data_IF_188127838266
#
_entry.id   IF_188127838266
#
_cell.length_a   1.000
_cell.length_b   1.000
_cell.length_c   1.000
_cell.angle_alpha   90.00
_cell.angle_beta   90.00
_cell.angle_gamma   90.00
#
_symmetry.space_group_name_H-M   'P 1'
#
loop_
_entity.id
_entity.type
_entity.pdbx_description
1 polymer ?
#
# COMPACT_ATOMS: atom_id res chain seq x y z
N UNK A 1 10.48 30.47 -23.68
CA UNK A 1 10.05 30.14 -22.79
C UNK A 1 9.68 28.59 -23.39
N UNK A 2 10.74 27.43 -23.75
CA UNK A 2 9.94 26.13 -24.12
C UNK A 2 9.68 24.97 -23.44
N UNK A 3 8.18 24.86 -23.85
CA UNK A 3 7.37 24.13 -23.01
C UNK A 3 7.86 22.87 -23.30
N UNK A 4 8.39 22.11 -22.38
CA UNK A 4 8.63 20.97 -22.09
C UNK A 4 7.37 20.16 -22.48
N UNK A 5 7.26 19.18 -23.55
CA UNK A 5 6.71 18.42 -23.81
C UNK A 5 6.69 16.74 -22.90
N UNK A 6 6.01 16.66 -21.75
CA UNK A 6 5.99 15.57 -21.15
C UNK A 6 5.96 14.38 -21.90
N UNK A 7 7.01 13.64 -22.37
CA UNK A 7 7.08 12.52 -22.95
C UNK A 7 5.86 11.47 -22.17
N UNK A 8 4.51 11.49 -23.20
CA UNK A 8 3.88 10.25 -22.48
C UNK A 8 4.40 9.25 -23.83
N UNK A 9 4.61 7.63 -23.02
CA UNK A 9 4.90 6.66 -24.01
C UNK A 9 6.27 5.99 -23.66
N UNK A 10 7.11 6.09 -22.74
CA UNK A 10 8.31 5.37 -21.86
C UNK A 10 7.88 3.76 -21.97
N UNK A 11 8.84 2.72 -21.75
CA UNK A 11 8.97 1.48 -21.49
C UNK A 11 9.75 0.73 -20.66
N UNK A 12 9.45 0.04 -19.37
CA UNK A 12 10.18 -0.15 -18.70
C UNK A 12 10.28 -1.76 -18.77
N UNK A 13 10.85 -2.54 -19.30
CA UNK A 13 10.87 -4.14 -19.39
C UNK A 13 9.18 -4.36 -19.64
N UNK A 14 8.42 -4.93 -19.22
CA UNK A 14 7.63 -5.51 -19.58
C UNK A 14 5.97 -4.36 -19.22
N UNK A 15 6.13 -3.22 -18.59
CA UNK A 15 5.56 -1.89 -18.27
C UNK A 15 5.30 -1.15 -19.47
N UNK A 16 4.57 -0.52 -19.44
CA UNK A 16 4.42 1.16 -20.65
C UNK A 16 3.64 1.85 -19.47
N UNK A 17 4.80 3.14 -19.54
CA UNK A 17 4.75 4.24 -18.47
C UNK A 17 3.61 5.16 -19.06
N UNK A 18 2.75 5.41 -18.35
CA UNK A 18 1.84 6.69 -18.56
C UNK A 18 2.31 7.67 -17.75
N UNK A 19 1.46 8.81 -16.90
CA UNK A 19 1.76 10.08 -16.25
C UNK A 19 2.52 9.52 -15.50
N UNK A 20 3.43 10.99 -15.10
CA UNK A 20 4.29 11.15 -13.90
C UNK A 20 3.68 11.77 -13.05
N UNK A 21 3.82 11.41 -11.64
CA UNK A 21 3.64 11.97 -10.82
C UNK A 21 4.60 13.35 -10.08
N UNK A 22 4.01 14.43 -10.07
CA UNK A 22 5.06 15.59 -9.72
C UNK A 22 5.35 15.90 -8.60
N UNK A 23 4.69 15.19 -7.61
CA UNK A 23 4.46 15.59 -6.33
C UNK A 23 5.54 14.49 -5.47
N UNK A 24 5.99 13.88 -5.52
CA UNK A 24 7.49 12.92 -5.43
C UNK A 24 8.16 13.63 -5.12
N UNK A 25 8.82 14.93 -6.31
CA UNK A 25 9.76 15.45 -6.30
C UNK A 25 11.30 15.12 -6.90
N UNK A 26 11.91 15.73 -7.10
CA UNK A 26 13.47 14.95 -7.68
C UNK A 26 14.13 14.50 -6.71
N UNK A 27 13.96 14.60 -5.38
CA UNK A 27 14.53 14.09 -3.72
C UNK A 27 14.61 12.78 -3.75
N UNK A 28 13.57 12.76 -4.44
CA UNK A 28 12.73 10.68 -3.99
C UNK A 28 13.00 10.16 -5.40
N UNK A 29 12.67 10.72 -6.48
CA UNK A 29 12.93 10.08 -7.58
C UNK A 29 11.53 10.46 -8.65
N UNK A 30 11.66 9.46 -9.41
CA UNK A 30 9.87 9.38 -10.06
C UNK A 30 8.87 8.47 -10.04
N UNK A 31 7.76 8.73 -9.74
CA UNK A 31 6.87 7.76 -9.96
C UNK A 31 5.71 7.59 -10.89
N UNK A 32 5.72 7.01 -11.34
CA UNK A 32 4.92 6.74 -12.58
C UNK A 32 3.47 5.91 -12.43
N UNK A 33 2.86 6.14 -13.04
CA UNK A 33 1.66 5.30 -13.40
C UNK A 33 1.89 4.40 -14.79
N UNK A 34 2.13 2.91 -14.11
CA UNK A 34 2.45 1.85 -15.45
C UNK A 34 1.26 1.29 -15.62
N UNK A 35 1.14 0.04 -17.08
CA UNK A 35 0.43 -0.87 -17.10
C UNK A 35 1.38 -2.02 -17.92
N UNK A 36 1.40 -3.64 -17.09
CA UNK A 36 1.89 -4.36 -17.66
C UNK A 36 1.06 -4.91 -18.82
N UNK A 37 1.62 -4.68 -20.11
CA UNK A 37 1.65 -4.66 -21.16
C UNK A 37 0.29 -6.26 -21.64
N UNK A 38 0.49 -7.12 -21.36
CA UNK A 38 0.34 -8.31 -21.57
C UNK A 38 -1.03 -8.98 -20.60
N UNK A 39 -1.17 -8.29 -19.29
CA UNK A 39 -2.42 -8.26 -18.13
C UNK A 39 -3.39 -6.88 -18.02
N UNK A 40 -2.65 -6.61 -18.41
CA UNK A 40 -3.08 -4.35 -18.09
C UNK A 40 -3.27 -4.27 -16.76
N UNK A 41 -2.76 -5.09 -16.26
CA UNK A 41 -2.77 -4.73 -14.67
C UNK A 41 -2.41 -3.74 -14.20
N UNK A 42 -3.00 -2.89 -13.54
CA UNK A 42 -2.22 -0.74 -12.89
C UNK A 42 -0.60 -1.47 -11.69
N UNK A 43 0.22 -0.67 -12.46
CA UNK A 43 1.60 -0.92 -11.60
C UNK A 43 2.13 0.61 -11.70
N UNK A 44 2.20 0.36 -10.13
CA UNK A 44 3.53 1.89 -10.02
C UNK A 44 4.77 1.43 -9.98
N UNK A 45 5.73 2.14 -10.91
CA UNK A 45 6.64 2.09 -11.45
C UNK A 45 7.76 3.54 -10.72
N UNK A 46 8.04 3.02 -9.51
CA UNK A 46 9.40 3.72 -9.21
C UNK A 46 10.38 4.06 -9.94
N UNK A 47 10.97 4.65 -10.21
CA UNK A 47 12.33 5.25 -10.33
C UNK A 47 13.31 5.84 -9.51
N UNK A 48 14.14 5.17 -8.76
CA UNK A 48 14.43 6.08 -7.51
C UNK A 48 15.90 7.20 -8.27
N UNK A 49 15.64 8.53 -7.56
CA UNK A 49 16.50 9.60 -7.79
C UNK A 49 17.85 9.39 -7.55
N UNK A 50 18.81 10.34 -8.49
CA UNK A 50 20.17 10.04 -8.11
C UNK A 50 21.03 10.29 -6.91
N UNK A 51 20.04 11.23 -5.99
CA UNK A 51 20.63 11.56 -4.96
C UNK A 51 20.10 10.07 -3.82
N UNK A 52 19.60 8.85 -4.11
CA UNK A 52 19.15 7.95 -3.26
C UNK A 52 20.60 7.22 -3.17
N UNK A 53 21.18 7.13 -2.21
CA UNK A 53 22.22 6.64 -1.78
C UNK A 53 22.61 5.33 -2.36
N UNK A 54 21.59 4.53 -1.89
CA UNK A 54 21.11 2.84 -2.20
C UNK A 54 20.58 2.47 -3.70
N UNK A 55 20.65 1.64 -4.23
CA UNK A 55 19.68 1.17 -5.16
C UNK A 55 19.72 -0.57 -4.88
N UNK A 56 18.73 -1.11 -5.36
CA UNK A 56 18.73 -2.71 -5.38
C UNK A 56 19.79 -3.23 -6.43
N UNK A 57 20.70 -4.10 -5.87
CA UNK A 57 21.72 -4.98 -5.85
C UNK A 57 21.32 -5.78 -7.86
N UNK A 58 20.04 -6.27 -7.07
CA UNK A 58 19.83 -7.28 -8.28
C UNK A 58 18.42 -7.60 -7.78
N UNK A 59 17.37 -8.31 -8.92
CA UNK A 59 16.13 -8.10 -9.57
C UNK A 59 15.20 -9.02 -8.11
N UNK A 60 14.48 -8.56 -7.69
CA UNK A 60 13.28 -9.17 -6.46
C UNK A 60 12.46 -9.02 -6.28
N UNK A 61 11.27 -10.22 -6.53
CA UNK A 61 10.31 -10.71 -6.57
C UNK A 61 9.17 -10.86 -5.16
N UNK A 62 8.62 -10.00 -4.46
CA UNK A 62 7.78 -9.67 -3.46
C UNK A 62 6.52 -9.54 -3.94
N UNK A 63 5.82 -10.17 -2.58
CA UNK A 63 3.96 -10.09 -3.08
C UNK A 63 3.73 -9.98 -1.84
N UNK A 64 2.90 -8.95 -1.63
CA UNK A 64 2.37 -8.34 -0.09
C UNK A 64 0.64 -8.47 -0.64
N UNK A 65 0.00 -9.31 0.46
CA UNK A 65 -1.07 -9.47 0.73
C UNK A 65 -2.02 -9.13 2.23
N UNK A 66 -3.09 -8.57 2.08
CA UNK A 66 -3.81 -8.07 3.11
C UNK A 66 -4.89 -8.74 3.42
N UNK A 67 -4.73 -10.04 4.47
CA UNK A 67 -6.28 -10.76 4.99
C UNK A 67 -6.93 -9.87 6.10
N UNK A 68 -8.30 -9.71 5.68
CA UNK A 68 -9.43 -8.70 6.68
C UNK A 68 -9.81 -9.96 7.61
N UNK A 69 -9.87 -11.56 7.49
CA UNK A 69 -10.14 -12.55 8.48
C UNK A 69 -9.55 -12.58 9.65
N UNK A 70 -8.66 -12.97 9.84
CA UNK A 70 -7.63 -13.18 10.85
C UNK A 70 -6.65 -11.69 10.08
N UNK A 71 -6.47 -10.43 10.76
CA UNK A 71 -6.13 -9.19 10.51
C UNK A 71 -4.48 -9.46 10.32
N UNK A 72 -3.93 -10.09 9.22
CA UNK A 72 -2.54 -10.57 8.40
C UNK A 72 -1.94 -10.19 7.59
N UNK A 73 -1.20 -9.33 7.53
CA UNK A 73 -0.15 -8.45 6.34
C UNK A 73 0.55 -10.30 5.84
N UNK A 74 0.62 -10.53 4.60
CA UNK A 74 1.44 -11.59 4.62
C UNK A 74 2.59 -10.94 3.38
N UNK A 75 3.72 -11.10 3.67
CA UNK A 75 5.11 -11.00 2.27
C UNK A 75 5.49 -11.89 2.09
N UNK A 76 4.95 -12.61 0.81
CA UNK A 76 5.68 -13.35 0.13
C UNK A 76 6.91 -13.23 -0.94
N UNK A 77 8.17 -14.03 -0.81
CA UNK A 77 9.52 -13.31 -1.47
C UNK A 77 9.35 -14.73 -2.27
N UNK A 78 9.02 -14.56 -3.59
CA UNK A 78 8.59 -15.06 -5.34
C UNK A 78 10.50 -15.40 -5.39
N UNK A 79 11.11 -14.78 -5.65
CA UNK A 79 12.52 -14.65 -6.58
C UNK A 79 13.43 -13.66 -5.38
N UNK A 80 14.88 -13.94 -4.82
CA UNK A 80 15.34 -13.46 -3.91
C UNK A 80 16.68 -13.73 -4.88
N UNK A 81 17.45 -12.25 -4.54
CA UNK A 81 19.03 -12.83 -4.81
C UNK A 81 20.28 -13.59 -4.00
N UNK A 82 20.79 -14.21 -4.68
CA UNK A 82 21.74 -15.55 -3.87
C UNK A 82 22.21 -15.09 -2.53
N UNK A 83 22.72 -13.20 -2.84
CA UNK A 83 23.30 -13.14 -1.21
C UNK A 83 22.99 -11.49 -0.94
N UNK A 84 21.33 -11.49 -1.06
CA UNK A 84 20.19 -10.93 -0.60
C UNK A 84 20.54 -10.72 0.63
N UNK A 85 20.24 -9.16 1.29
CA UNK A 85 20.07 -8.68 2.57
C UNK A 85 19.05 -8.15 3.17
N UNK A 86 18.21 -8.28 4.14
CA UNK A 86 16.66 -7.85 4.37
C UNK A 86 17.04 -5.96 4.45
N UNK A 87 18.05 -5.96 4.98
CA UNK A 87 18.01 -4.39 4.83
C UNK A 87 17.85 -3.81 3.36
N UNK A 88 18.69 -4.34 2.08
CA UNK A 88 17.88 -4.38 0.65
C UNK A 88 16.50 -4.00 0.84
N UNK A 89 15.79 -4.92 0.95
CA UNK A 89 14.37 -5.27 0.92
C UNK A 89 13.82 -4.16 1.94
N UNK A 90 14.11 -3.53 3.26
CA UNK A 90 13.53 -2.82 3.76
C UNK A 90 14.11 -1.16 3.54
N UNK A 91 14.66 -0.77 2.76
CA UNK A 91 15.26 0.47 1.70
C UNK A 91 14.67 1.16 0.54
N UNK A 92 13.49 -0.51 0.25
CA UNK A 92 12.92 -0.37 -1.10
C UNK A 92 11.86 -0.03 -0.45
N UNK A 93 11.14 -1.09 0.53
CA UNK A 93 9.99 -0.42 1.05
C UNK A 93 9.79 0.43 1.61
N UNK A 94 11.16 1.23 2.43
CA UNK A 94 10.90 2.64 3.02
C UNK A 94 10.84 3.88 1.68
N UNK A 95 11.64 3.43 0.96
CA UNK A 95 11.53 4.40 -0.20
C UNK A 95 10.21 4.71 -1.25
N UNK A 96 9.71 3.49 -1.51
CA UNK A 96 8.57 2.71 -2.27
C UNK A 96 6.75 3.63 -0.90
N UNK A 97 7.04 3.57 0.39
CA UNK A 97 6.27 4.43 1.00
C UNK A 97 6.68 5.60 1.13
N UNK A 98 7.78 6.10 1.18
CA UNK A 98 8.10 7.87 0.96
C UNK A 98 7.24 8.16 -0.17
N UNK A 99 7.65 7.79 -1.04
CA UNK A 99 7.14 8.10 -2.68
C UNK A 99 5.19 8.32 -2.71
N UNK A 100 5.20 6.86 -2.46
CA UNK A 100 3.60 6.63 -2.01
C UNK A 100 2.91 7.75 -1.52
N UNK A 101 3.38 8.29 -0.04
CA UNK A 101 2.35 9.11 0.61
C UNK A 101 2.85 10.75 0.23
N UNK A 102 3.54 10.97 -0.69
CA UNK A 102 3.35 11.86 -1.52
C UNK A 102 2.39 12.38 -2.79
N UNK A 103 1.59 10.84 -3.04
CA UNK A 103 0.69 10.73 -3.96
C UNK A 103 -0.45 10.29 -3.43
N UNK A 104 -0.84 9.97 -2.39
CA UNK A 104 -1.83 9.03 -2.09
C UNK A 104 -2.67 9.93 -1.86
N UNK A 105 -3.01 10.77 -1.67
CA UNK A 105 -4.41 12.05 -1.76
C UNK A 105 -4.42 12.32 -3.24
N UNK A 106 -3.36 11.70 -4.63
CA UNK A 106 -4.20 12.30 -5.79
C UNK A 106 -5.13 11.31 -6.17
N UNK A 107 -6.25 12.12 -6.88
CA UNK A 107 -7.28 11.56 -7.24
C UNK A 107 -7.39 10.32 -8.79
N UNK A 108 -5.87 10.99 -9.46
CA UNK A 108 -5.47 10.16 -10.00
C UNK A 108 -4.92 8.40 -10.04
N UNK A 109 -3.48 8.70 -9.06
CA UNK A 109 -3.42 7.46 -8.28
C UNK A 109 -4.75 6.49 -8.20
N UNK A 110 -5.96 6.64 -7.14
CA UNK A 110 -7.31 6.18 -6.83
C UNK A 110 -7.58 5.60 -7.78
N UNK A 111 -7.93 6.24 -9.06
CA UNK A 111 -8.15 6.24 -10.19
C UNK A 111 -7.91 4.98 -10.87
N UNK A 112 -6.22 4.69 -11.11
CA UNK A 112 -5.18 4.17 -11.87
C UNK A 112 -5.38 2.85 -10.91
N UNK A 113 -5.27 2.80 -9.76
CA UNK A 113 -5.10 1.63 -9.06
C UNK A 113 -6.42 1.04 -8.65
N UNK A 114 -7.26 1.64 -8.59
CA UNK A 114 -8.76 0.68 -7.87
C UNK A 114 -9.78 1.26 -9.46
N UNK A 115 -9.12 1.59 -10.17
CA UNK A 115 -10.26 1.48 -11.57
C UNK A 115 -10.02 0.27 -12.27
N UNK A 116 -11.55 0.23 -13.08
CA UNK A 116 -11.49 -0.71 -13.68
C UNK A 116 -10.42 -1.40 -14.73
N UNK A 117 -9.76 -2.68 -14.80
CA UNK A 117 -8.99 -3.09 -15.38
C UNK A 117 -8.97 -2.61 -17.35
N UNK A 118 -8.37 -1.69 -17.78
CA UNK A 118 -8.45 -1.32 -19.23
C UNK A 118 -8.16 -2.87 -20.03
N UNK A 119 -9.20 -3.25 -21.08
CA UNK A 119 -8.95 -4.80 -22.22
C UNK A 119 -7.45 -3.98 -22.30
N UNK A 120 -6.45 -5.02 -22.45
CA UNK A 120 -5.31 -4.88 -23.34
C UNK A 120 -5.31 -4.55 -24.93
N UNK A 121 -5.13 -3.48 -26.05
CA UNK A 121 -5.47 -2.96 -27.35
C UNK A 121 -5.82 -4.49 -27.92
N UNK A 122 -6.50 -4.80 -28.07
CA UNK A 122 -6.95 -5.93 -28.83
C UNK A 122 -6.32 -5.74 -30.21
N UNK A 123 -5.20 -6.45 -30.22
CA UNK A 123 -4.30 -6.07 -31.87
C UNK A 123 -5.31 -7.06 -33.08
N UNK A 124 -6.16 -6.31 -33.24
CA UNK A 124 -6.74 -5.68 -34.36
C UNK A 124 -5.80 -6.29 -35.61
N UNK A 125 -5.26 -7.55 -35.32
CA UNK A 125 -4.50 -8.27 -36.54
C UNK A 125 -5.74 -8.09 -37.75
N UNK A 126 -5.20 -6.73 -38.61
CA UNK A 126 -6.41 -6.85 -39.95
C UNK A 126 -5.51 -7.71 -40.52
N UNK A 127 -6.26 -9.10 -40.49
CA UNK A 127 -6.37 -9.71 -41.54
C UNK A 127 -6.96 -9.54 -42.91
N UNK A 128 -6.52 -8.64 -43.25
CA UNK A 128 -7.14 -8.67 -45.08
C UNK A 128 -7.53 -9.96 -45.30
N UNK A 129 -8.87 -10.71 -45.04
CA UNK A 129 -9.30 -11.62 -45.70
C UNK A 129 -9.44 -11.18 -47.10
N UNK A 130 -8.50 -11.48 -48.43
CA UNK A 130 -8.87 -11.14 -49.51
C UNK A 130 -10.40 -11.92 -49.76
N UNK A 131 -10.98 -11.04 -50.24
CA UNK A 131 -12.56 -11.71 -50.37
C UNK A 131 -12.62 -12.63 -51.62
N UNK A 132 -11.66 -13.69 -51.95
CA UNK A 132 -11.33 -14.71 -53.15
C UNK A 132 -11.13 -15.86 -52.75
N UNK A 133 -11.47 -16.75 -51.49
CA UNK A 133 -10.92 -17.57 -51.07
C UNK A 133 -12.34 -18.00 -50.02
N UNK A 134 -13.39 -17.92 -50.05
CA UNK A 134 -14.86 -17.87 -49.42
C UNK A 134 -15.78 -19.16 -49.75
N UNK A 135 -14.97 -20.07 -50.86
CA UNK A 135 -15.78 -21.40 -51.32
C UNK A 135 -15.35 -22.61 -51.07
N UNK A 136 -13.89 -23.01 -50.65
CA UNK A 136 -14.17 -24.18 -50.41
C UNK A 136 -13.64 -24.50 -49.07
N UNK A 137 -13.87 -23.77 -48.57
CA UNK A 137 -13.72 -24.17 -46.17
C UNK A 137 -15.25 -24.85 -45.55
N UNK A 138 -16.68 -24.53 -46.70
CA UNK A 138 -18.05 -24.37 -45.81
C UNK A 138 -18.03 -26.38 -45.65
N UNK A 139 -17.64 -27.17 -46.58
CA UNK A 139 -17.75 -28.51 -46.60
C UNK A 139 -17.33 -29.31 -45.39
N UNK A 140 -15.78 -29.41 -44.89
CA UNK A 140 -15.34 -29.57 -43.75
C UNK A 140 -15.95 -29.53 -42.70
N UNK A 141 -16.87 -29.00 -42.37
CA UNK A 141 -17.51 -28.61 -40.66
C UNK A 141 -18.81 -28.87 -40.33
N UNK A 142 -19.31 -29.24 -41.07
CA UNK A 142 -20.65 -30.14 -41.40
C UNK A 142 -20.29 -31.51 -41.19
N UNK A 143 -19.23 -32.05 -40.95
CA UNK A 143 -19.31 -33.76 -40.77
C UNK A 143 -18.65 -34.12 -39.29
N UNK A 144 -18.26 -32.71 -38.63
CA UNK A 144 -17.71 -32.81 -37.45
C UNK A 144 -19.64 -32.44 -36.27
N UNK A 145 -19.97 -31.59 -36.75
CA UNK A 145 -21.48 -31.66 -36.00
C UNK A 145 -22.34 -32.33 -35.45
N UNK A 146 -22.16 -33.87 -36.27
CA UNK A 146 -22.70 -34.88 -36.06
C UNK A 146 -22.28 -35.97 -34.64
N UNK A 147 -20.83 -36.21 -34.55
CA UNK A 147 -20.70 -36.97 -34.06
C UNK A 147 -20.40 -36.55 -32.05
N UNK A 148 -21.04 -35.31 -31.93
CA UNK A 148 -21.04 -34.49 -29.63
C UNK A 148 -22.41 -34.89 -29.85
N UNK A 149 -23.17 -35.39 -30.46
CA UNK A 149 -24.47 -35.41 -29.21
C UNK A 149 -24.82 -36.59 -28.44
N UNK A 150 -23.63 -37.32 -28.45
CA UNK A 150 -23.64 -38.57 -27.98
C UNK A 150 -22.96 -39.33 -26.43
N UNK A 151 -22.68 -38.10 -25.45
CA UNK A 151 -22.00 -37.85 -24.62
C UNK A 151 -22.49 -37.38 -23.70
N UNK A 152 -23.09 -36.78 -24.09
CA UNK A 152 -23.86 -35.64 -23.14
C UNK A 152 -25.47 -35.52 -21.67
N UNK A 153 -25.11 -37.35 -22.35
CA UNK A 153 -26.47 -38.13 -21.01
C UNK A 153 -25.04 -38.73 -20.29
N UNK A 154 -25.58 -38.24 -18.85
CA UNK A 154 -24.96 -38.68 -17.48
C UNK A 154 -24.56 -37.78 -16.54
N UNK A 155 -25.95 -37.87 -15.21
CA UNK A 155 -25.76 -36.74 -14.37
C UNK A 155 -26.24 -35.34 -14.11
N UNK A 156 -27.77 -35.59 -14.30
CA UNK A 156 -28.57 -34.64 -13.28
C UNK A 156 -28.32 -35.29 -11.85
N UNK A 157 -28.19 -33.76 -11.53
CA UNK A 157 -28.65 -33.48 -9.70
C UNK A 157 -29.26 -34.99 -8.75
N UNK A 158 -28.72 -34.96 -7.16
CA UNK A 158 -29.72 -34.58 -6.24
C UNK A 158 -28.84 -34.37 -4.82
N UNK A 159 -28.55 -33.52 -4.09
CA UNK A 159 -28.23 -33.58 -3.15
C UNK A 159 -29.54 -33.63 -2.33
N UNK A 160 -29.33 -34.28 -1.00
CA UNK A 160 -30.18 -33.86 0.22
C UNK A 160 -29.20 -33.51 1.60
N UNK A 161 -29.87 -33.18 2.54
CA UNK A 161 -29.01 -32.00 3.70
C UNK A 161 -28.43 -32.55 4.70
N UNK A 162 -27.75 -31.44 5.42
CA UNK A 162 -26.89 -32.53 6.90
C UNK A 162 -27.84 -32.17 7.81
N UNK A 163 -27.94 -32.91 9.11
CA UNK A 163 -28.72 -32.99 10.19
C UNK A 163 -28.12 -32.20 10.81
N UNK A 164 -29.32 -31.71 12.10
CA UNK A 164 -28.78 -30.99 12.99
C UNK A 164 -28.66 -32.03 13.99
N UNK A 165 -27.64 -31.32 14.66
CA UNK A 165 -27.25 -32.37 16.02
C UNK A 165 -26.94 -30.80 16.96
N UNK A 166 -27.61 -30.45 17.87
CA UNK A 166 -27.62 -29.80 19.20
C UNK A 166 -27.19 -30.34 20.18
N UNK A 167 -25.86 -30.11 20.92
CA UNK A 167 -25.44 -30.19 21.79
C UNK A 167 -24.58 -29.69 23.18
N UNK A 168 -24.58 -29.20 24.65
CA UNK A 168 -24.72 -27.72 24.93
C UNK A 168 -23.44 -27.85 25.39
N UNK A 169 -22.78 -26.80 25.76
CA UNK A 169 -21.84 -26.16 26.18
C UNK A 169 -21.17 -26.97 27.96
N UNK A 170 -20.17 -26.67 27.96
CA UNK A 170 -19.64 -26.29 29.45
C UNK A 170 -18.87 -24.57 29.37
N UNK A 171 -19.44 -24.19 30.27
CA UNK A 171 -19.17 -22.39 30.66
C UNK A 171 -18.12 -23.00 31.16
N UNK A 172 -17.05 -21.64 30.64
CA UNK A 172 -15.32 -21.42 31.43
C UNK A 172 -15.64 -19.96 31.58
N UNK A 173 -15.50 -19.70 32.97
CA UNK A 173 -15.68 -18.06 33.66
C UNK A 173 -14.55 -17.27 32.68
N UNK A 174 -14.96 -16.18 32.65
CA UNK A 174 -13.76 -14.75 31.55
C UNK A 174 -12.81 -14.62 32.67
N UNK A 175 -11.60 -15.32 31.62
CA UNK A 175 -10.39 -14.39 32.03
C UNK A 175 -10.20 -13.04 31.48
N UNK A 176 -10.03 -12.50 32.69
CA UNK A 176 -9.34 -10.90 32.26
C UNK A 176 -8.40 -11.01 31.25
N UNK A 177 -8.40 -10.01 30.21
CA UNK A 177 -7.58 -9.44 29.52
C UNK A 177 -6.21 -9.62 29.62
N UNK A 178 -5.20 -10.36 29.29
CA UNK A 178 -3.88 -9.98 29.63
C UNK A 178 -3.17 -8.05 29.54
N UNK A 179 -2.18 -7.97 29.80
CA UNK A 179 -2.46 -6.69 29.64
C UNK A 179 -1.20 -6.55 28.28
N UNK A 180 -1.52 -5.34 27.47
CA UNK A 180 -0.51 -5.17 26.18
C UNK A 180 1.02 -5.65 26.58
N UNK A 181 1.67 -6.59 26.41
CA UNK A 181 3.01 -6.54 25.70
C UNK A 181 3.35 -6.28 24.90
N UNK A 182 4.36 -5.07 25.11
CA UNK A 182 5.08 -4.70 23.62
C UNK A 182 6.07 -5.81 23.42
N UNK A 183 6.57 -5.75 22.52
CA UNK A 183 7.84 -6.61 21.90
C UNK A 183 8.64 -5.46 21.40
N UNK A 184 9.47 -5.38 22.52
CA UNK A 184 10.39 -4.55 22.21
C UNK A 184 11.74 -4.84 21.90
N UNK A 185 11.31 -4.55 20.27
CA UNK A 185 12.85 -5.09 19.55
C UNK A 185 13.27 -4.01 19.35
N UNK A 186 14.93 -4.21 19.58
CA UNK A 186 16.69 -3.54 19.98
C UNK A 186 16.49 -2.12 19.57
N UNK A 187 17.39 -1.63 19.71
CA UNK A 187 17.28 -0.01 19.81
C UNK A 187 17.99 0.41 18.49
N UNK A 188 16.95 1.01 17.57
CA UNK A 188 16.87 1.96 16.25
C UNK A 188 18.33 2.49 16.62
N UNK A 189 19.47 3.19 15.88
CA UNK A 189 19.95 4.05 16.02
C UNK A 189 20.02 5.80 16.20
N UNK A 190 20.88 6.34 16.56
CA UNK A 190 20.22 7.43 17.69
C UNK A 190 19.72 8.89 16.36
N UNK A 191 18.67 8.23 16.71
CA UNK A 191 17.79 9.27 15.61
C UNK A 191 17.50 10.51 16.59
N UNK A 192 18.38 11.50 16.19
CA UNK A 192 18.35 12.96 16.55
C UNK A 192 16.91 13.27 16.50
N UNK A 193 16.56 13.26 17.73
CA UNK A 193 15.11 13.83 17.72
C UNK A 193 15.57 15.57 17.40
N UNK A 194 14.05 16.16 16.65
CA UNK A 194 13.98 17.31 16.44
C UNK A 194 14.11 18.28 17.29
N UNK A 195 14.39 19.50 17.34
CA UNK A 195 14.84 20.72 18.34
C UNK A 195 13.84 21.08 18.63
N UNK A 196 13.07 21.59 19.59
CA UNK A 196 11.97 22.16 20.01
C UNK A 196 11.69 23.29 19.00
N UNK A 197 10.60 23.59 18.47
CA UNK A 197 10.10 24.52 17.51
C UNK A 197 10.01 25.99 18.37
N UNK A 198 10.97 27.06 17.60
CA UNK A 198 10.68 28.52 17.91
C UNK A 198 9.18 28.57 18.03
N UNK A 199 8.03 28.00 17.12
CA UNK A 199 7.19 28.66 17.46
C UNK A 199 5.93 27.10 17.48
N UNK A 200 4.99 27.49 17.92
CA UNK A 200 3.76 26.32 17.83
C UNK A 200 3.43 25.39 16.49
N UNK A 201 3.70 23.67 16.45
CA UNK A 201 2.90 23.61 15.08
C UNK A 201 1.52 24.07 15.16
N UNK A 202 1.05 24.43 13.54
CA UNK A 202 -0.23 24.55 13.47
C UNK A 202 -1.55 24.11 13.82
N UNK A 203 -0.97 23.00 14.26
CA UNK A 203 -1.84 21.33 14.88
C UNK A 203 -1.39 21.45 16.62
N UNK A 204 -1.05 22.69 17.04
CA UNK A 204 -0.85 22.30 18.54
C UNK A 204 -1.22 23.37 19.32
N UNK A 205 -2.06 23.01 20.68
CA UNK A 205 -2.91 23.85 21.73
C UNK A 205 -1.55 24.86 21.82
N UNK A 206 -2.47 26.17 21.88
CA UNK A 206 -1.48 27.06 22.56
C UNK A 206 -1.43 27.38 23.96
N UNK A 207 -0.74 28.50 24.19
CA UNK A 207 -1.10 28.79 25.58
C UNK A 207 -2.63 29.15 26.03
N UNK A 208 -3.18 29.17 26.97
CA UNK A 208 -2.96 28.81 28.16
C UNK A 208 -2.95 26.86 28.26
N UNK A 209 -2.05 26.50 28.63
CA UNK A 209 -1.81 25.23 28.76
C UNK A 209 -2.61 24.32 30.15
N UNK A 210 -3.42 23.47 30.01
CA UNK A 210 -3.79 22.69 31.33
C UNK A 210 -2.72 21.90 32.10
N UNK A 211 -2.59 22.62 33.13
CA UNK A 211 -1.55 22.04 33.89
C UNK A 211 -2.09 21.07 34.99
N UNK A 212 -3.52 20.79 35.46
CA UNK A 212 -4.29 20.09 35.52
C UNK A 212 -3.68 18.41 34.95
N UNK A 213 -3.91 18.46 34.36
CA UNK A 213 -3.26 17.84 32.71
C UNK A 213 -1.60 17.23 32.25
N UNK A 214 -0.77 17.93 33.22
CA UNK A 214 0.75 18.11 32.95
C UNK A 214 0.73 18.38 31.73
N UNK A 215 0.37 19.13 31.36
CA UNK A 215 0.84 20.26 30.30
C UNK A 215 1.54 21.59 30.30
N UNK A 216 2.92 21.65 29.90
CA UNK A 216 3.71 22.70 30.42
C UNK A 216 3.81 23.34 28.67
N UNK A 217 3.64 24.97 29.67
CA UNK A 217 3.81 25.73 28.07
C UNK A 217 5.55 26.04 27.81
N UNK A 218 5.88 25.83 26.37
CA UNK A 218 7.33 25.57 25.91
C UNK A 218 6.63 26.09 24.44
N UNK A 219 8.10 27.74 24.64
CA UNK A 219 7.99 28.62 22.98
C UNK A 219 5.99 28.54 23.05
N UNK A 220 5.50 28.76 23.71
CA UNK A 220 4.03 29.94 23.61
C UNK A 220 3.19 28.02 23.01
N UNK A 221 3.61 27.21 23.18
CA UNK A 221 3.18 25.99 22.78
C UNK A 221 2.82 24.80 23.68
N UNK A 222 1.75 24.08 23.80
CA UNK A 222 1.67 23.25 25.06
C UNK A 222 2.16 21.88 24.29
N UNK A 223 2.67 21.30 26.04
CA UNK A 223 3.49 20.08 25.13
C UNK A 223 3.20 18.95 26.65
N UNK A 224 3.52 17.25 26.49
CA UNK A 224 3.85 17.20 27.68
C UNK A 224 5.03 16.44 27.86
N UNK A 225 5.93 16.40 29.18
CA UNK A 225 6.86 15.49 29.51
C UNK A 225 6.76 14.41 29.50
N UNK A 226 7.56 13.68 28.65
CA UNK A 226 7.55 12.45 29.12
C UNK A 226 8.91 12.27 30.35
N UNK A 227 8.77 10.71 31.13
CA UNK A 227 9.50 10.45 32.06
C UNK A 227 10.16 9.89 31.08
N UNK A 228 11.75 10.24 30.77
CA UNK A 228 12.43 10.09 29.82
C UNK A 228 13.69 10.55 28.98
N UNK A 229 14.85 10.63 29.09
CA UNK A 229 15.81 11.13 29.03
C UNK A 229 16.29 10.87 27.51
N UNK A 230 17.10 12.20 27.00
CA UNK A 230 17.60 11.90 25.56
C UNK A 230 18.25 10.61 25.50
N UNK A 231 18.16 9.60 24.41
CA UNK A 231 17.81 10.32 22.80
C UNK A 231 16.11 9.97 23.12
N UNK A 232 15.49 11.09 22.43
CA UNK A 232 14.21 11.20 22.14
C UNK A 232 13.44 10.07 20.72
N UNK A 233 12.57 10.14 20.33
CA UNK A 233 12.22 9.34 19.77
C UNK A 233 12.31 10.15 18.53
N UNK A 234 13.16 10.31 17.31
CA UNK A 234 13.35 11.51 16.40
C UNK A 234 11.82 11.81 15.62
N UNK A 235 10.69 11.50 15.07
CA UNK A 235 10.05 11.02 14.55
C UNK A 235 8.29 12.01 15.25
N UNK A 236 8.35 11.56 16.65
CA UNK A 236 7.49 12.11 17.28
C UNK A 236 7.76 12.84 18.93
N UNK A 237 9.41 13.08 19.04
CA UNK A 237 9.23 13.47 20.30
C UNK A 237 10.32 14.71 20.06
N UNK A 238 10.23 15.53 20.25
CA UNK A 238 11.41 17.05 20.98
C UNK A 238 12.12 16.79 21.89
N UNK A 239 13.35 17.43 21.81
CA UNK A 239 14.30 17.32 23.03
C UNK A 239 14.37 18.91 23.03
N UNK A 240 13.93 18.80 24.81
CA UNK A 240 14.09 20.17 25.05
C UNK A 240 15.10 19.68 26.50
N UNK A 241 16.18 20.76 26.64
CA UNK A 241 17.01 20.76 28.21
C UNK A 241 16.97 19.33 28.38
N UNK A 242 17.63 18.24 27.49
CA UNK A 242 18.00 16.84 28.01
C UNK A 242 16.43 16.11 28.32
N UNK A 243 15.34 16.48 27.90
CA UNK A 243 14.46 15.97 28.26
C UNK A 243 13.13 15.86 27.20
N UNK A 244 12.31 14.95 26.88
CA UNK A 244 11.59 14.39 25.88
C UNK A 244 10.54 14.96 26.08
N UNK A 245 9.47 15.91 24.91
CA UNK A 245 8.08 16.35 24.79
C UNK A 245 7.84 16.09 23.44
N UNK A 246 5.99 15.28 23.78
CA UNK A 246 5.28 15.74 22.55
C UNK A 246 4.05 16.64 22.79
N UNK A 247 4.09 17.11 21.59
CA UNK A 247 3.13 18.46 21.47
C UNK A 247 1.61 18.14 21.82
N UNK A 248 1.17 18.62 22.12
CA UNK A 248 -0.45 18.75 22.87
C UNK A 248 -1.70 19.26 21.77
N UNK A 249 -2.21 18.14 20.90
CA UNK A 249 -3.00 19.06 19.87
C UNK A 249 -4.30 20.01 20.33
N UNK A 250 -4.55 20.94 19.22
CA UNK A 250 -5.37 21.74 19.89
C UNK A 250 -7.37 21.29 19.45
N UNK A 251 -7.22 19.77 19.06
CA UNK A 251 -8.50 19.32 19.03
C UNK A 251 -8.91 18.60 20.63
N UNK A 252 -8.53 19.34 21.60
CA UNK A 252 -8.88 18.90 23.27
C UNK A 252 -10.31 18.02 22.74
N UNK A 253 -10.37 16.91 23.23
CA UNK A 253 -11.97 16.06 23.37
C UNK A 253 -12.54 16.11 21.84
N UNK A 254 -11.86 16.41 20.69
CA UNK A 254 -12.81 16.73 19.32
C UNK A 254 -12.63 15.63 18.87
N UNK A 255 -11.61 14.76 18.82
CA UNK A 255 -11.27 13.22 17.88
C UNK A 255 -12.65 12.87 18.42
N UNK A 256 -13.51 13.28 17.45
CA UNK A 256 -15.19 12.62 17.08
C UNK A 256 -14.30 10.61 17.48
N UNK A 257 -14.82 9.70 18.31
CA UNK A 257 -14.19 8.42 18.38
C UNK A 257 -14.80 7.72 17.15
N UNK A 258 -14.38 7.10 16.23
CA UNK A 258 -14.76 6.23 15.27
C UNK A 258 -16.14 5.84 15.44
N UNK A 259 -16.83 6.16 15.01
CA UNK A 259 -18.38 5.59 15.82
C UNK A 259 -18.81 4.67 14.40
N UNK A 260 -18.65 3.18 15.27
CA UNK A 260 -18.75 1.73 14.49
C UNK A 260 -20.18 1.88 14.06
N UNK A 261 -20.47 2.07 12.41
CA UNK A 261 -21.43 2.10 11.68
C UNK A 261 -22.06 0.16 12.18
N UNK A 262 -22.69 0.31 12.71
CA UNK A 262 -24.01 -1.23 13.09
C UNK A 262 -24.18 -1.68 11.70
N UNK A 263 -24.51 -2.83 11.22
CA UNK A 263 -24.87 -3.41 10.39
C UNK A 263 -26.38 -3.22 10.13
#
# INVERSE_FOLDING_TARGET
MAKEKESEGGRVGPYLLGRRYKEVGPNLGRLYEARHVDTGKPVLLFLPGRRVRWRPRSDWVVKFSCLTGPTAVKMEVEEAPTRARATELADVLTLGTAAFQRVEDNPNLQAHLFGKPRAPPVRRHRWEFSRRTGALAGLAVLALGLGVWTYGAIQSRSEPPPDRQSSLEPEIPPRLPPPHFVDSLAPLPTAVAYPLPAKPFSEQAVAPCKSKLGEVEINGGCWLELAKRAPCLAESQAEHQGKCYVPVTKYRGSMREPQSVQP
#
